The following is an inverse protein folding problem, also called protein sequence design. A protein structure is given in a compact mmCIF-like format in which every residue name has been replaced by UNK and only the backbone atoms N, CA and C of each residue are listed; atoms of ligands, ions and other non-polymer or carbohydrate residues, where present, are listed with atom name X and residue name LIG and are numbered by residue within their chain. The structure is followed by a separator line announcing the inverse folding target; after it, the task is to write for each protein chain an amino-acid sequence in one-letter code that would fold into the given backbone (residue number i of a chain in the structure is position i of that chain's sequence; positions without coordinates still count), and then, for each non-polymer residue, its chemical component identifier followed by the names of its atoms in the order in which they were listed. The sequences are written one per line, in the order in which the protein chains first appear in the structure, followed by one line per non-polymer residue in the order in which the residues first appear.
data_IF_197240812077
#
_entry.id   IF_197240812077
#
_cell.length_a   1.000
_cell.length_b   1.000
_cell.length_c   1.000
_cell.angle_alpha   90.00
_cell.angle_beta   90.00
_cell.angle_gamma   90.00
#
_symmetry.space_group_name_H-M   'P 1'
#
loop_
_entity.id
_entity.type
_entity.pdbx_description
1 polymer ?
#
# COMPACT_ATOMS: atom_id res chain seq x y z
N UNK A 1 -4.18 -10.93 -19.10
CA UNK A 1 -4.85 -9.45 -19.19
C UNK A 1 -5.84 -9.06 -17.82
N UNK A 2 -5.57 -7.85 -17.58
CA UNK A 2 -6.64 -7.25 -16.83
C UNK A 2 -7.53 -6.34 -17.07
N UNK A 3 -8.69 -6.35 -17.38
CA UNK A 3 -9.69 -6.18 -18.64
C UNK A 3 -10.64 -5.15 -17.68
N UNK A 4 -9.99 -3.75 -17.77
CA UNK A 4 -11.22 -2.83 -17.19
C UNK A 4 -11.45 -2.77 -15.89
N UNK A 5 -10.18 -2.93 -14.71
CA UNK A 5 -10.44 -2.57 -13.46
C UNK A 5 -11.38 -0.96 -14.04
N UNK A 6 -12.28 -0.57 -13.77
CA UNK A 6 -13.05 0.73 -13.68
C UNK A 6 -12.45 1.63 -12.08
N UNK A 7 -11.90 2.86 -12.67
CA UNK A 7 -11.10 3.91 -11.66
C UNK A 7 -12.71 4.08 -10.77
N UNK A 8 -12.53 3.95 -9.47
CA UNK A 8 -13.48 4.08 -8.28
C UNK A 8 -13.95 5.65 -8.55
N UNK A 9 -15.40 5.82 -8.13
CA UNK A 9 -15.58 7.58 -8.55
C UNK A 9 -14.85 8.21 -7.77
N UNK A 10 -14.38 7.77 -6.53
CA UNK A 10 -14.37 8.46 -5.53
C UNK A 10 -12.53 8.28 -5.48
N UNK A 11 -11.64 8.61 -5.90
CA UNK A 11 -9.93 8.52 -5.96
C UNK A 11 -9.46 9.57 -4.95
N UNK A 12 -8.15 9.12 -4.77
CA UNK A 12 -7.21 10.15 -4.24
C UNK A 12 -5.97 10.14 -4.14
N UNK A 13 -5.53 11.67 -4.03
CA UNK A 13 -3.44 11.25 -4.95
C UNK A 13 -2.84 10.79 -4.19
N UNK A 14 -1.94 9.86 -5.21
CA UNK A 14 -0.92 9.31 -4.30
C UNK A 14 -0.26 10.54 -3.54
N UNK A 15 0.57 10.35 -2.77
CA UNK A 15 1.66 11.30 -1.95
C UNK A 15 2.42 10.08 -2.39
N UNK A 16 3.95 11.18 -2.81
CA UNK A 16 5.34 10.25 -3.06
C UNK A 16 6.04 9.89 -1.85
N UNK A 17 5.96 8.44 -2.10
CA UNK A 17 6.82 7.75 -1.37
C UNK A 17 5.67 7.04 -0.15
N UNK A 18 4.85 7.21 -0.61
CA UNK A 18 3.44 6.79 0.35
C UNK A 18 3.46 5.11 0.39
N UNK A 19 3.23 4.11 1.01
CA UNK A 19 2.62 2.82 1.25
C UNK A 19 1.31 2.34 0.63
N UNK A 20 1.60 1.47 -0.51
CA UNK A 20 0.08 0.87 -0.86
C UNK A 20 -1.15 0.67 0.50
N UNK A 21 -0.57 -0.15 1.62
CA UNK A 21 -1.80 0.27 2.02
C UNK A 21 -2.13 1.35 2.74
N UNK A 22 -1.47 2.58 3.01
CA UNK A 22 -1.63 3.66 3.24
C UNK A 22 -2.35 4.33 2.19
N UNK A 23 -1.89 4.70 0.93
CA UNK A 23 -3.20 4.51 -0.27
C UNK A 23 -4.36 4.16 0.08
N UNK A 24 -4.39 3.11 -0.07
CA UNK A 24 -5.78 1.95 -0.11
C UNK A 24 -6.40 2.01 1.27
N UNK A 25 -5.57 2.36 2.34
CA UNK A 25 -6.90 3.27 3.51
C UNK A 25 -7.67 4.26 3.37
N UNK A 26 -6.47 5.31 2.55
CA UNK A 26 -7.03 6.77 2.26
C UNK A 26 -8.28 6.49 1.41
N UNK A 27 -8.11 5.78 0.49
CA UNK A 27 -9.60 5.08 -0.81
C UNK A 27 -10.44 4.32 0.30
N UNK A 28 -10.06 3.94 0.94
CA UNK A 28 -11.13 2.82 1.82
C UNK A 28 -11.90 4.18 2.89
N UNK A 29 -11.60 4.91 2.95
CA UNK A 29 -12.10 5.70 3.77
C UNK A 29 -12.94 7.12 3.18
N UNK A 30 -12.54 7.19 1.70
CA UNK A 30 -12.63 7.95 1.12
C UNK A 30 -13.92 7.47 0.17
N UNK A 31 -14.32 6.26 0.36
CA UNK A 31 -15.33 5.49 -0.13
C UNK A 31 -15.99 4.98 1.22
N UNK A 32 -16.19 5.47 2.25
CA UNK A 32 -16.98 5.16 3.47
C UNK A 32 -16.50 4.07 4.33
N UNK A 33 -15.70 2.81 3.57
CA UNK A 33 -15.35 1.77 4.48
C UNK A 33 -14.08 2.37 5.69
N UNK A 34 -14.11 1.74 6.80
CA UNK A 34 -13.55 2.63 8.05
C UNK A 34 -11.93 1.58 7.70
N UNK A 35 -12.15 0.32 7.32
CA UNK A 35 -11.05 -0.84 7.65
C UNK A 35 -10.49 -1.03 6.39
N UNK A 36 -9.15 -0.95 6.24
CA UNK A 36 -8.62 -1.30 4.53
C UNK A 36 -8.31 -2.63 4.01
N UNK A 37 -8.95 -3.65 4.90
CA UNK A 37 -9.08 -5.17 5.42
C UNK A 37 -11.09 -5.14 4.30
N UNK A 38 -11.67 -4.84 4.86
CA UNK A 38 -12.96 -4.54 4.44
C UNK A 38 -13.03 -4.44 3.13
N UNK A 39 -12.52 -3.19 2.66
CA UNK A 39 -12.31 -2.35 1.21
C UNK A 39 -11.42 -3.75 0.31
N UNK A 40 -10.63 -4.19 0.70
CA UNK A 40 -9.62 -4.91 -0.30
C UNK A 40 -10.45 -6.18 -0.30
N UNK A 41 -11.18 -6.98 0.52
CA UNK A 41 -12.71 -8.28 -0.04
C UNK A 41 -13.41 -7.55 -0.58
N UNK A 42 -14.45 -6.25 -0.56
CA UNK A 42 -15.00 -5.27 -1.32
C UNK A 42 -14.30 -5.38 -2.87
N UNK A 43 -13.69 -5.28 -3.14
CA UNK A 43 -12.16 -5.23 -4.33
C UNK A 43 -12.25 -6.07 -4.86
N UNK A 44 -11.93 -6.88 -3.71
CA UNK A 44 -11.35 -8.64 -4.23
C UNK A 44 -9.48 -8.42 -4.12
N UNK A 45 -9.15 -7.59 -3.48
CA UNK A 45 -7.38 -7.68 -3.30
C UNK A 45 -7.04 -8.12 -2.24
N UNK A 46 -6.36 -8.86 -2.08
CA UNK A 46 -5.83 -9.72 -0.96
C UNK A 46 -4.89 -8.73 -0.10
N UNK A 47 -5.48 -8.50 0.94
CA UNK A 47 -4.75 -7.64 2.02
C UNK A 47 -3.26 -8.10 2.87
N UNK A 48 -3.23 -9.24 2.79
CA UNK A 48 -1.82 -9.89 3.35
C UNK A 48 -0.56 -9.58 2.63
N UNK A 49 -1.33 -10.17 1.07
CA UNK A 49 -0.28 -9.99 -0.46
C UNK A 49 0.50 -8.66 -0.91
N UNK A 50 -1.30 -7.50 -0.27
CA UNK A 50 -0.84 -6.01 -0.66
C UNK A 50 0.14 -5.66 0.46
N UNK A 51 -0.04 -6.09 1.81
CA UNK A 51 1.11 -5.97 3.03
C UNK A 51 2.20 -6.08 2.43
N UNK A 52 2.59 -7.36 2.15
CA UNK A 52 3.87 -7.63 1.64
C UNK A 52 4.34 -7.05 0.49
N UNK A 53 3.38 -6.23 -0.05
CA UNK A 53 3.75 -5.33 -1.41
C UNK A 53 4.14 -6.52 -2.48
N UNK A 54 3.12 -6.94 -3.01
CA UNK A 54 2.90 -8.11 -4.25
C UNK A 54 2.34 -7.36 -5.01
N UNK A 55 3.17 -7.14 -6.01
CA UNK A 55 3.31 -6.09 -7.66
C UNK A 55 1.57 -6.26 -8.27
N UNK A 56 1.08 -7.47 -8.26
CA UNK A 56 0.15 -7.67 -9.16
C UNK A 56 -1.01 -6.88 -7.86
N UNK A 57 -1.38 -6.84 -6.77
CA UNK A 57 -2.17 -6.46 -5.80
C UNK A 57 -2.08 -5.13 -5.89
N UNK A 58 -1.18 -4.24 -6.05
CA UNK A 58 -0.51 -3.16 -5.76
C UNK A 58 -0.82 -2.43 -7.26
N UNK A 59 -0.74 -3.07 -8.18
CA UNK A 59 -1.18 -2.53 -9.79
C UNK A 59 -2.45 -2.86 -9.48
N UNK A 60 -3.78 -3.83 -8.82
CA UNK A 60 -4.71 -3.73 -8.74
C UNK A 60 -5.10 -2.47 -7.82
N UNK A 61 -4.82 -2.17 -6.97
CA UNK A 61 -5.21 -1.03 -5.89
C UNK A 61 -5.03 0.44 -6.98
N UNK A 62 -3.65 0.26 -7.82
CA UNK A 62 -3.03 1.73 -8.27
C UNK A 62 -4.22 1.99 -9.64
N UNK A 63 -5.16 0.93 -10.76
CA UNK A 63 -5.68 1.05 -11.18
C UNK A 63 -7.08 1.59 -10.87
N UNK A 64 -7.05 1.13 -9.98
CA UNK A 64 -8.80 1.52 -8.98
C UNK A 64 -8.52 2.78 -8.16
N UNK A 65 -7.34 3.33 -8.19
CA UNK A 65 -7.16 4.38 -7.41
C UNK A 65 -7.04 5.56 -8.43
N UNK A 66 -6.99 4.64 -9.99
CA UNK A 66 -6.15 5.70 -10.93
C UNK A 66 -5.11 6.50 -11.12
N UNK A 67 -4.18 5.99 -9.94
CA UNK A 67 -2.79 6.60 -9.99
C UNK A 67 -1.73 5.63 -10.78
N UNK A 68 -0.12 5.92 -10.76
CA UNK A 68 0.72 4.99 -11.62
C UNK A 68 1.27 3.98 -10.33
N UNK A 69 0.58 2.72 -11.12
CA UNK A 69 1.10 1.77 -10.07
C UNK A 69 2.66 1.30 -10.15
N UNK A 70 3.72 2.35 -10.99
CA UNK A 70 5.26 1.75 -10.71
C UNK A 70 5.21 2.94 -9.61
N UNK A 71 4.49 4.31 -9.85
CA UNK A 71 5.08 5.54 -8.36
C UNK A 71 4.54 4.17 -6.78
N UNK A 72 3.77 4.10 -7.10
CA UNK A 72 2.90 3.33 -6.06
C UNK A 72 3.81 2.04 -5.32
N UNK A 73 4.58 0.69 -6.61
CA UNK A 73 5.46 -0.13 -6.35
C UNK A 73 6.53 0.59 -5.45
N UNK A 74 6.85 1.60 -6.06
CA UNK A 74 8.46 2.45 -5.37
C UNK A 74 8.36 2.77 -3.75
N UNK A 75 7.42 3.11 -3.43
CA UNK A 75 6.95 3.36 -2.21
C UNK A 75 6.69 2.04 -1.45
N UNK A 76 6.08 1.13 -1.57
CA UNK A 76 5.89 -0.05 -1.11
C UNK A 76 6.69 -0.91 -1.24
N UNK A 77 7.18 -1.60 0.32
CA UNK A 77 7.83 -2.41 0.60
C UNK A 77 7.21 -3.88 0.25
N UNK A 78 8.66 -4.64 -1.06
CA UNK A 78 8.16 -5.70 -1.41
C UNK A 78 9.03 -6.83 -0.82
N UNK A 79 8.52 -8.42 -0.35
CA UNK A 79 9.57 -9.10 -0.04
C UNK A 79 9.96 -9.78 -1.39
N UNK A 80 11.22 -10.14 -1.10
CA UNK A 80 12.57 -10.46 -1.83
C UNK A 80 12.53 -11.59 -1.62
N UNK A 81 13.02 -11.85 -0.40
CA UNK A 81 13.73 -13.30 0.29
C UNK A 81 13.28 -13.48 1.49
N UNK A 82 13.15 -14.56 2.26
CA UNK A 82 13.11 -14.65 3.50
C UNK A 82 13.86 -13.79 4.32
N UNK A 83 12.83 -12.35 5.17
CA UNK A 83 13.64 -11.89 5.79
C UNK A 83 14.92 -10.20 4.87
N UNK A 84 14.29 -10.12 3.82
CA UNK A 84 14.80 -8.89 2.94
C UNK A 84 13.67 -8.36 2.09
N UNK A 85 13.81 -7.00 2.29
CA UNK A 85 12.53 -6.17 2.00
C UNK A 85 12.88 -5.14 0.95
N UNK A 86 12.40 -5.03 -0.22
CA UNK A 86 13.01 -4.08 -1.00
C UNK A 86 12.04 -2.71 -0.95
N UNK A 87 12.18 -1.42 -0.74
CA UNK A 87 11.60 -0.51 -1.06
C UNK A 87 12.73 0.58 -1.81
N UNK A 88 11.44 0.72 -2.91
CA UNK A 88 12.03 1.33 -4.45
C UNK A 88 13.11 0.86 -4.63
N UNK A 89 14.36 1.36 -4.61
CA UNK A 89 15.65 0.59 -5.33
C UNK A 89 15.89 0.26 -4.20
N UNK A 90 16.30 0.31 -3.07
CA UNK A 90 16.97 -0.43 -1.82
C UNK A 90 16.47 -1.54 -1.00
N UNK A 91 17.56 -2.13 -0.57
CA UNK A 91 17.20 -3.49 -0.12
C UNK A 91 17.16 -3.08 1.88
N UNK A 92 16.52 -3.40 2.17
CA UNK A 92 15.98 -3.33 3.38
C UNK A 92 16.14 -4.85 4.11
N UNK A 93 16.68 -4.64 5.43
CA UNK A 93 16.70 -6.03 6.15
C UNK A 93 15.45 -6.15 7.07
N UNK A 94 14.42 -7.16 7.16
CA UNK A 94 13.63 -7.14 8.39
C UNK A 94 14.16 -6.52 9.83
N UNK A 95 14.87 -6.53 10.10
CA UNK A 95 15.24 -5.86 11.34
C UNK A 95 15.64 -4.14 11.17
N UNK A 96 15.26 -3.81 10.04
CA UNK A 96 15.60 -2.42 10.17
C UNK A 96 13.82 -2.05 10.13
N UNK A 97 12.88 -2.48 9.95
CA UNK A 97 11.56 -2.11 10.35
C UNK A 97 11.17 -2.62 11.75
N UNK A 98 10.48 -1.35 12.41
CA UNK A 98 10.53 -1.13 13.60
C UNK A 98 8.54 -1.95 13.78
N UNK A 99 8.65 -3.18 14.55
CA UNK A 99 7.94 -4.04 14.80
C UNK A 99 6.44 -3.94 15.64
N UNK A 100 7.33 -3.06 16.48
CA UNK A 100 6.51 -3.06 18.17
C UNK A 100 5.91 -1.45 18.01
N UNK A 101 6.50 -0.65 17.58
CA UNK A 101 5.97 0.80 17.46
C UNK A 101 6.36 1.74 15.96
N UNK A 102 5.05 2.05 15.22
CA UNK A 102 5.31 2.86 14.54
C UNK A 102 5.69 4.56 15.12
N UNK A 103 6.78 5.28 14.68
CA UNK A 103 6.98 6.34 14.86
C UNK A 103 6.43 7.33 13.79
N UNK A 104 5.38 7.82 13.59
CA UNK A 104 4.53 8.83 13.53
C UNK A 104 5.06 9.97 13.76
N UNK A 105 6.15 11.00 13.13
CA UNK A 105 6.38 12.31 13.01
C UNK A 105 4.62 13.59 13.33
N UNK A 106 4.40 13.84 14.65
CA UNK A 106 2.89 14.57 14.81
C UNK A 106 3.20 15.96 13.93
N UNK A 107 4.27 16.27 13.42
CA UNK A 107 4.05 17.09 12.04
C UNK A 107 3.83 17.01 10.91
N UNK A 108 4.05 16.09 9.93
CA UNK A 108 3.67 16.25 9.01
C UNK A 108 2.38 15.35 9.43
N UNK A 109 1.46 16.06 8.32
CA UNK A 109 -0.16 15.41 8.63
C UNK A 109 0.02 14.43 7.56
N UNK A 110 -0.41 13.46 8.23
CA UNK A 110 -0.70 11.77 7.91
C UNK A 110 0.06 11.62 6.47
N UNK A 111 1.62 10.98 6.79
CA UNK A 111 2.06 10.39 5.93
C UNK A 111 2.08 8.70 6.01
N UNK A 112 2.13 7.76 5.39
CA UNK A 112 1.78 6.60 5.29
C UNK A 112 2.52 5.65 6.26
N UNK A 113 2.40 5.10 7.04
CA UNK A 113 2.20 3.89 7.83
C UNK A 113 3.01 3.03 7.54
N UNK A 114 4.28 2.40 7.75
CA UNK A 114 4.63 0.95 7.04
C UNK A 114 4.57 -0.23 8.41
N UNK A 115 3.51 -0.60 8.03
CA UNK A 115 3.25 -1.76 8.83
C UNK A 115 3.21 -2.88 8.12
N UNK A 116 4.35 -4.02 8.21
CA UNK A 116 4.29 -5.35 8.35
C UNK A 116 4.07 -6.14 9.58
N UNK A 117 2.59 -6.89 9.49
CA UNK A 117 3.13 -7.89 10.35
C UNK A 117 3.36 -9.01 9.50
N UNK A 118 3.92 -9.79 10.96
CA UNK A 118 5.01 -11.00 11.00
C UNK A 118 3.65 -12.43 10.33
#
# INVERSE_FOLDING_TARGET
MFSSLRKLPLTVDLVPGESATSLGSRLARRNGVQRLITFCSDVGIDYFALANGDAQEVTRLGALAGVDPAALQLGTSQLIKPGWFRLGQERIKFTAFSRTALRSCGHVRQGGVISQMA
#
